data_IF_542674402081
#
_entry.id   IF_542674402081
#
_cell.length_a   1.000
_cell.length_b   1.000
_cell.length_c   1.000
_cell.angle_alpha   90.00
_cell.angle_beta   90.00
_cell.angle_gamma   90.00
#
_symmetry.space_group_name_H-M   'P 1'
#
loop_
_entity.id
_entity.type
_entity.pdbx_description
1 polymer ?
#
# COMPACT_ATOMS: atom_id res chain seq x y z
N UNK A 1 31.80 28.80 -17.44
CA UNK A 1 32.40 26.79 -17.70
C UNK A 1 31.86 25.83 -16.66
N UNK A 2 32.27 26.51 -15.01
CA UNK A 2 31.78 25.61 -13.97
C UNK A 2 30.54 26.15 -13.28
N UNK A 3 29.52 26.80 -14.44
CA UNK A 3 28.27 27.04 -13.52
C UNK A 3 27.51 25.69 -14.92
N UNK A 4 27.73 25.35 -15.85
CA UNK A 4 26.79 24.35 -16.46
C UNK A 4 27.19 23.18 -15.72
N UNK A 5 28.65 22.42 -15.13
CA UNK A 5 28.53 21.21 -14.18
C UNK A 5 27.55 21.28 -13.14
N UNK A 6 27.55 21.89 -12.57
CA UNK A 6 26.31 22.11 -10.79
C UNK A 6 25.05 21.94 -11.61
N UNK A 7 24.94 22.25 -12.26
CA UNK A 7 22.97 22.18 -13.00
C UNK A 7 23.11 21.15 -13.34
N UNK A 8 24.26 20.36 -14.13
CA UNK A 8 23.95 18.75 -14.71
C UNK A 8 24.17 17.78 -13.24
N UNK A 9 25.29 18.10 -12.56
CA UNK A 9 24.96 17.16 -10.92
C UNK A 9 23.73 17.51 -10.05
N UNK A 10 22.69 18.47 -10.17
CA UNK A 10 21.59 18.23 -9.49
C UNK A 10 20.74 17.50 -10.48
N UNK A 11 21.12 17.73 -11.66
CA UNK A 11 19.79 17.06 -12.72
C UNK A 11 20.21 15.59 -12.47
N UNK A 12 21.44 15.18 -12.49
CA UNK A 12 21.83 13.70 -12.21
C UNK A 12 21.63 13.02 -10.75
N UNK A 13 21.34 13.74 -9.87
CA UNK A 13 21.03 13.76 -8.58
C UNK A 13 19.33 13.29 -8.13
N UNK A 14 18.74 14.55 -8.58
CA UNK A 14 17.71 14.04 -9.09
C UNK A 14 16.70 12.91 -9.95
N UNK A 15 17.55 12.55 -10.61
CA UNK A 15 17.01 11.36 -11.43
C UNK A 15 17.46 10.03 -10.82
N UNK A 16 18.78 10.08 -9.84
CA UNK A 16 19.34 9.00 -9.34
C UNK A 16 18.23 8.77 -8.05
N UNK A 17 17.08 9.62 -7.59
CA UNK A 17 16.10 9.80 -6.73
C UNK A 17 15.27 9.04 -6.78
N UNK A 18 14.90 8.59 -7.66
CA UNK A 18 13.76 7.95 -8.56
C UNK A 18 14.18 6.67 -8.65
N UNK A 19 14.48 5.94 -6.77
CA UNK A 19 13.86 4.81 -6.81
C UNK A 19 12.47 4.56 -7.10
N UNK A 20 12.68 3.49 -8.16
CA UNK A 20 11.46 2.96 -9.11
C UNK A 20 11.32 1.56 -7.87
N UNK A 21 10.01 1.89 -6.84
CA UNK A 21 9.86 0.73 -6.11
C UNK A 21 8.73 -0.62 -6.96
N UNK A 22 9.61 -1.56 -7.48
CA UNK A 22 9.73 -2.61 -8.28
C UNK A 22 8.39 -3.25 -7.22
N UNK A 23 7.00 -2.25 -7.88
CA UNK A 23 5.38 -2.73 -7.50
C UNK A 23 5.20 -3.47 -8.74
N UNK A 24 4.71 -4.97 -8.80
CA UNK A 24 4.16 -5.49 -9.74
C UNK A 24 2.41 -5.52 -9.18
N UNK A 25 1.47 -5.16 -10.38
CA UNK A 25 0.42 -5.00 -10.20
C UNK A 25 -0.32 -6.00 -10.83
N UNK A 26 -1.31 -6.59 -10.92
CA UNK A 26 -2.46 -7.57 -10.99
C UNK A 26 -3.20 -7.26 -11.82
N UNK A 27 -3.61 -6.93 -12.77
CA UNK A 27 -4.74 -6.35 -13.47
C UNK A 27 -6.52 -7.17 -13.64
N UNK A 28 -7.28 -6.67 -13.34
CA UNK A 28 -8.82 -7.38 -13.66
C UNK A 28 -8.39 -7.53 -15.22
N UNK A 29 -9.90 -7.96 -15.88
CA UNK A 29 -10.40 -8.09 -17.08
C UNK A 29 -10.94 -6.82 -17.24
N UNK A 30 -10.95 -6.12 -18.84
CA UNK A 30 -12.16 -4.70 -19.18
C UNK A 30 -12.89 -5.01 -18.38
N UNK A 31 -14.13 -3.54 -18.40
CA UNK A 31 -15.20 -3.39 -17.76
C UNK A 31 -15.22 -3.65 -16.16
N UNK A 32 -14.34 -3.48 -15.66
CA UNK A 32 -14.66 -3.60 -14.58
C UNK A 32 -14.09 -2.17 -13.69
N UNK A 33 -14.81 -1.92 -12.51
CA UNK A 33 -14.50 -0.71 -12.01
C UNK A 33 -14.37 -1.52 -10.25
N UNK A 34 -13.55 -0.80 -9.38
CA UNK A 34 -13.27 -0.63 -7.40
C UNK A 34 -14.15 -0.13 -7.26
N UNK A 35 -15.22 -0.30 -6.37
CA UNK A 35 -15.71 0.02 -5.44
C UNK A 35 -15.29 -0.01 -3.87
N UNK A 36 -15.26 0.84 -3.35
CA UNK A 36 -14.90 1.30 -2.08
C UNK A 36 -16.25 1.46 -1.09
N UNK A 37 -16.73 1.31 0.39
CA UNK A 37 -17.96 1.70 1.10
C UNK A 37 -17.36 3.05 1.50
N UNK A 38 -15.76 3.61 1.81
CA UNK A 38 -15.67 4.55 2.14
C UNK A 38 -14.64 5.82 1.39
N UNK A 39 -15.50 6.66 1.08
CA UNK A 39 -14.43 8.11 0.44
C UNK A 39 -13.30 8.37 0.54
N UNK A 40 -12.79 8.43 1.98
CA UNK A 40 -11.44 8.85 2.67
C UNK A 40 -10.61 7.60 1.45
N UNK A 41 -10.94 6.51 1.28
CA UNK A 41 -9.68 5.96 0.51
C UNK A 41 -9.30 5.61 -0.80
N UNK A 42 -10.76 6.44 -1.44
CA UNK A 42 -10.00 7.11 -2.31
C UNK A 42 -8.89 8.20 -2.37
N UNK A 43 -8.12 7.44 -2.84
CA UNK A 43 -6.70 8.80 -2.17
C UNK A 43 -6.47 10.02 -3.44
N UNK A 44 -6.77 9.41 -4.52
CA UNK A 44 -6.28 10.76 -5.73
C UNK A 44 -6.90 10.59 -7.35
N UNK A 45 -7.72 11.27 -7.66
CA UNK A 45 -8.95 11.18 -8.91
C UNK A 45 -7.63 11.91 -9.91
N UNK A 46 -6.65 11.59 -10.97
CA UNK A 46 -6.30 11.73 -11.97
C UNK A 46 -6.71 12.04 -13.45
N UNK A 47 -6.97 13.15 -13.75
CA UNK A 47 -7.49 13.07 -15.40
C UNK A 47 -6.41 13.44 -16.15
N UNK A 48 -6.81 13.49 -17.55
CA UNK A 48 -5.94 12.95 -18.57
C UNK A 48 -4.66 12.12 -18.51
N UNK A 49 -4.59 10.83 -18.15
CA UNK A 49 -4.33 9.56 -17.94
C UNK A 49 -3.96 8.84 -19.14
N UNK A 50 -3.25 9.18 -20.06
CA UNK A 50 -3.39 8.52 -21.12
C UNK A 50 -3.25 6.93 -21.36
N UNK A 51 -2.47 6.19 -20.26
CA UNK A 51 -2.63 4.68 -20.47
C UNK A 51 -3.00 4.38 -18.92
N UNK A 52 -2.94 2.95 -19.22
CA UNK A 52 -3.05 2.04 -17.63
C UNK A 52 -1.72 2.02 -17.29
N UNK A 53 -1.01 1.77 -18.11
CA UNK A 53 0.60 1.77 -17.70
C UNK A 53 1.41 3.04 -16.68
N UNK A 54 0.59 4.16 -17.12
CA UNK A 54 0.59 5.55 -16.79
C UNK A 54 0.52 6.21 -15.48
N UNK A 55 -0.91 5.46 -15.44
CA UNK A 55 -2.02 5.16 -13.53
C UNK A 55 -1.15 4.13 -12.88
N UNK A 56 -0.54 2.81 -13.28
CA UNK A 56 0.23 1.98 -12.43
C UNK A 56 1.89 2.86 -11.89
N UNK A 57 2.13 3.59 -13.23
CA UNK A 57 2.85 4.23 -12.82
C UNK A 57 3.17 5.62 -11.15
N UNK A 58 1.79 5.95 -11.81
CA UNK A 58 1.90 7.32 -10.47
C UNK A 58 1.46 6.31 -9.14
N UNK A 59 0.71 5.57 -9.04
CA UNK A 59 -0.05 4.78 -8.15
C UNK A 59 1.85 4.01 -7.66
N UNK A 60 2.59 3.33 -8.47
CA UNK A 60 3.60 2.86 -7.74
C UNK A 60 4.60 4.12 -7.48
N UNK A 61 4.85 5.62 -7.56
CA UNK A 61 5.23 6.25 -6.36
C UNK A 61 4.64 6.57 -5.45
N UNK A 62 3.58 6.99 -5.79
CA UNK A 62 2.58 6.80 -4.16
C UNK A 62 2.68 6.01 -2.91
N UNK A 63 3.06 6.06 -2.18
CA UNK A 63 3.63 5.11 -1.10
C UNK A 63 2.29 4.34 -0.75
N UNK A 64 1.64 5.35 -0.61
CA UNK A 64 -0.29 4.56 0.27
C UNK A 64 -1.01 4.05 -1.10
N UNK A 65 -0.69 4.31 -2.14
CA UNK A 65 -1.37 3.74 -3.56
C UNK A 65 -1.15 2.16 -3.20
N UNK A 66 -2.37 0.93 -3.29
CA UNK A 66 -2.76 -0.04 -2.91
C UNK A 66 -3.55 -0.78 -4.71
N UNK A 67 -4.67 0.01 -4.61
CA UNK A 67 -5.31 -0.10 -5.65
C UNK A 67 -5.57 0.92 -6.98
N UNK A 68 -5.55 0.81 -7.69
CA UNK A 68 -6.17 2.07 -8.73
C UNK A 68 -7.03 1.36 -9.65
N UNK A 69 -8.24 2.26 -10.58
CA UNK A 69 -8.30 1.76 -11.52
C UNK A 69 -8.36 2.78 -12.56
N UNK A 70 -8.32 2.52 -13.91
CA UNK A 70 -8.13 3.57 -15.07
C UNK A 70 -9.49 3.05 -16.27
N UNK A 71 -9.69 4.28 -16.85
CA UNK A 71 -10.51 4.37 -17.70
C UNK A 71 -10.23 4.48 -18.83
N UNK A 72 -9.80 4.18 -19.62
CA UNK A 72 -9.46 4.48 -21.41
C UNK A 72 -10.21 5.55 -22.07
N UNK A 73 -11.57 5.37 -21.76
CA UNK A 73 -12.18 6.15 -22.40
C UNK A 73 -12.72 7.93 -22.18
N UNK A 74 -12.28 7.85 -20.89
CA UNK A 74 -12.52 9.18 -19.75
C UNK A 74 -10.76 9.24 -19.44
N UNK A 75 -9.82 8.69 -19.84
CA UNK A 75 -8.72 9.07 -19.25
C UNK A 75 -8.70 9.31 -18.04
N UNK A 76 -9.42 8.76 -17.51
CA UNK A 76 -9.75 8.81 -15.64
C UNK A 76 -8.58 7.82 -14.70
N UNK A 77 -8.22 8.49 -14.10
CA UNK A 77 -7.24 7.06 -13.20
C UNK A 77 -7.42 7.39 -11.87
N UNK A 78 -8.04 6.90 -11.27
CA UNK A 78 -8.25 6.83 -9.69
C UNK A 78 -7.36 5.90 -8.86
N UNK A 79 -7.28 6.65 -7.58
CA UNK A 79 -5.86 5.99 -6.91
C UNK A 79 -6.93 5.72 -5.28
N UNK A 80 -6.65 4.39 -5.20
CA UNK A 80 -6.66 4.17 -3.53
C UNK A 80 -6.09 3.84 -2.75
N UNK A 81 -5.94 4.19 -1.23
CA UNK A 81 -5.20 3.81 -0.23
C UNK A 81 -5.50 2.24 0.22
N UNK A 82 -6.44 1.54 -0.33
CA UNK A 82 -6.74 0.34 0.28
C UNK A 82 -6.87 -1.07 -0.48
N UNK A 83 -6.66 -1.84 -0.04
CA UNK A 83 -6.24 -3.21 -1.07
C UNK A 83 -7.23 -3.66 -1.47
N UNK A 84 -7.18 -4.60 -2.99
CA UNK A 84 -8.08 -5.03 -3.40
C UNK A 84 -9.34 -5.71 -3.01
N UNK A 85 -9.03 -6.45 -1.81
CA UNK A 85 -9.37 -7.62 -0.59
C UNK A 85 -10.51 -6.45 0.19
N UNK A 86 -10.10 -5.74 0.41
CA UNK A 86 -10.62 -4.41 1.33
C UNK A 86 -11.94 -4.03 0.40
N UNK A 87 -11.99 -3.89 -0.70
CA UNK A 87 -13.34 -3.39 -1.78
C UNK A 87 -13.62 -4.79 -2.85
N UNK A 88 -14.33 -3.79 -3.61
CA UNK A 88 -15.50 -4.95 -4.02
C UNK A 88 -15.23 -4.40 -5.72
N UNK A 89 -15.10 -5.50 -6.79
CA UNK A 89 -14.69 -5.78 -8.13
C UNK A 89 -16.42 -5.43 -8.42
N UNK A 90 -17.03 -4.08 -9.13
CA UNK A 90 -18.31 -4.38 -9.98
C UNK A 90 -18.21 -4.03 -11.70
N UNK A 91 -19.09 -4.82 -12.25
CA UNK A 91 -19.10 -3.96 -13.41
C UNK A 91 -19.04 -2.22 -13.84
N UNK A 92 -17.84 -2.28 -14.73
CA UNK A 92 -18.25 -1.24 -15.23
C UNK A 92 -19.48 -0.33 -16.50
N UNK A 93 -19.30 0.64 -16.05
CA UNK A 93 -20.13 0.98 -17.20
C UNK A 93 -19.36 1.43 -19.05
N UNK A 94 -18.24 1.31 -18.51
CA UNK A 94 -17.43 1.69 -19.53
C UNK A 94 -16.39 0.28 -19.91
N UNK A 95 -16.48 -0.26 -21.17
CA UNK A 95 -15.88 -1.22 -21.82
C UNK A 95 -13.98 -1.40 -21.49
N UNK A 96 -14.12 -0.33 -21.45
CA UNK A 96 -12.49 0.26 -21.56
C UNK A 96 -11.86 0.55 -19.89
N UNK A 97 -12.73 0.35 -19.00
CA UNK A 97 -12.32 0.72 -17.83
C UNK A 97 -11.90 -0.72 -17.10
N UNK A 98 -10.23 -0.16 -16.59
CA UNK A 98 -9.90 -1.93 -15.58
C UNK A 98 -9.02 -1.21 -13.92
N UNK A 99 -9.04 -2.42 -13.68
CA UNK A 99 -8.58 -2.14 -12.11
C UNK A 99 -7.03 -2.98 -12.52
N UNK A 100 -6.61 -1.91 -11.32
CA UNK A 100 -5.17 -2.77 -10.83
C UNK A 100 -4.55 -2.66 -9.58
N UNK A 101 -4.12 -4.02 -9.52
CA UNK A 101 -3.88 -3.71 -7.73
C UNK A 101 -2.10 -3.91 -7.14
N UNK A 102 -2.15 -3.69 -6.40
CA UNK A 102 -0.51 -4.00 -5.98
C UNK A 102 -0.48 -5.67 -5.87
N UNK A 103 0.11 -6.81 -6.33
CA UNK A 103 0.16 -7.91 -5.76
C UNK A 103 1.11 -7.72 -4.49
N UNK A 104 0.58 -8.59 -3.25
CA UNK A 104 1.65 -8.88 -2.19
C UNK A 104 2.34 -9.91 -2.16
N UNK A 105 3.33 -9.77 -2.77
CA UNK A 105 4.30 -11.07 -2.21
C UNK A 105 5.56 -10.78 -0.79
N UNK A 106 5.49 -12.54 -0.15
CA UNK A 106 6.70 -12.32 0.84
C UNK A 106 8.25 -11.46 0.05
N UNK A 107 8.49 -11.16 -0.37
CA UNK A 107 9.64 -10.65 -1.11
C UNK A 107 9.76 -9.43 -0.97
N UNK A 108 8.69 -8.49 -0.63
CA UNK A 108 8.32 -7.43 -0.66
C UNK A 108 8.73 -7.00 0.69
N UNK A 109 8.37 -8.19 1.76
CA UNK A 109 8.72 -8.00 3.06
C UNK A 109 9.77 -8.78 3.31
N UNK A 110 10.61 -8.96 2.85
CA UNK A 110 12.26 -9.45 2.75
C UNK A 110 13.12 -8.98 3.86
N UNK A 111 13.01 -7.27 4.08
CA UNK A 111 13.35 -6.45 4.48
C UNK A 111 12.92 -6.65 5.99
N UNK A 112 11.67 -7.09 6.14
CA UNK A 112 11.57 -7.12 7.80
C UNK A 112 12.61 -7.47 9.22
N UNK A 113 12.93 -6.51 9.87
CA UNK A 113 13.54 -6.57 11.18
C UNK A 113 15.16 -6.72 11.05
N UNK A 114 15.59 -6.63 9.16
CA UNK A 114 16.75 -6.29 9.13
C UNK A 114 17.30 -5.10 9.27
N UNK A 115 18.70 -4.58 9.31
CA UNK A 115 19.28 -3.35 9.59
C UNK A 115 18.31 -2.67 8.77
N UNK A 116 18.26 -0.92 8.89
CA UNK A 116 18.10 0.00 8.30
C UNK A 116 18.69 1.14 8.71
N UNK A 117 18.96 2.38 7.21
CA UNK A 117 19.14 3.91 7.81
C UNK A 117 17.92 4.64 7.77
N UNK A 118 17.56 5.22 8.65
CA UNK A 118 15.75 6.40 9.02
C UNK A 118 16.34 7.21 7.74
N UNK A 119 17.98 7.67 7.93
CA UNK A 119 17.48 9.05 6.98
C UNK A 119 18.16 8.39 5.66
N UNK A 120 18.04 7.10 5.09
CA UNK A 120 18.76 7.03 3.90
C UNK A 120 17.83 5.84 2.85
N UNK A 121 17.09 5.23 4.14
CA UNK A 121 15.87 4.28 3.39
C UNK A 121 15.25 3.97 3.41
N UNK A 122 14.45 3.95 1.91
CA UNK A 122 12.84 4.09 1.77
C UNK A 122 12.28 2.78 1.61
N UNK A 123 11.34 2.40 2.15
CA UNK A 123 10.59 0.97 1.77
C UNK A 123 8.96 1.54 1.46
N UNK A 124 8.49 1.40 0.84
CA UNK A 124 6.94 1.14 0.40
C UNK A 124 6.71 0.49 1.79
N UNK A 125 6.50 -0.57 1.53
CA UNK A 125 6.14 -2.15 2.58
C UNK A 125 5.79 -1.79 3.73
N UNK A 126 7.58 -0.99 4.40
CA UNK A 126 8.38 -1.41 5.57
C UNK A 126 8.37 0.36 5.87
N UNK A 127 8.51 -0.03 7.28
CA UNK A 127 8.84 1.50 8.03
C UNK A 127 10.15 1.18 9.02
N UNK A 128 11.36 2.11 8.55
CA UNK A 128 12.64 1.87 9.55
C UNK A 128 12.31 2.43 10.72
N UNK A 129 12.26 1.98 11.96
CA UNK A 129 12.29 2.45 13.15
C UNK A 129 13.76 3.01 14.03
N UNK A 130 13.32 3.66 15.21
CA UNK A 130 14.46 4.53 15.95
C UNK A 130 15.50 3.56 16.48
N UNK A 131 15.22 2.08 16.13
CA UNK A 131 16.26 1.32 16.57
C UNK A 131 17.09 0.23 15.09
N UNK A 132 16.79 1.38 14.13
CA UNK A 132 17.62 1.20 12.97
C UNK A 132 16.92 -0.20 12.34
N UNK A 133 16.05 -0.45 12.38
CA UNK A 133 15.32 -1.88 11.57
C UNK A 133 13.98 -1.60 11.12
N UNK A 134 13.74 -2.28 10.09
CA UNK A 134 12.68 -2.34 9.15
C UNK A 134 11.20 -2.94 10.06
N UNK A 135 10.18 -2.62 10.55
CA UNK A 135 8.90 -2.83 10.69
C UNK A 135 7.88 -2.44 10.13
N UNK A 136 6.64 -3.28 9.96
CA UNK A 136 5.35 -2.79 9.51
C UNK A 136 4.86 -1.50 9.78
N UNK A 137 4.07 -0.80 8.95
CA UNK A 137 3.75 0.73 9.11
C UNK A 137 2.80 0.87 10.05
N UNK A 138 3.00 1.89 10.36
CA UNK A 138 1.46 2.04 11.65
C UNK A 138 0.46 1.83 11.11
N UNK A 139 -0.14 0.72 12.25
CA UNK A 139 -1.26 0.21 11.92
C UNK A 139 -1.60 -1.47 11.27
N UNK A 140 -0.26 -1.63 11.05
CA UNK A 140 0.07 -2.84 10.75
C UNK A 140 0.86 -4.04 11.29
N UNK A 141 0.58 -5.41 11.30
CA UNK A 141 0.92 -6.51 12.25
C UNK A 141 1.57 -7.30 11.05
N UNK A 142 2.52 -8.41 11.30
CA UNK A 142 3.11 -8.98 10.40
C UNK A 142 2.82 -10.48 11.03
N UNK A 143 2.29 -10.42 9.64
CA UNK A 143 1.63 -12.34 10.17
C UNK A 143 3.00 -13.39 9.78
N UNK A 144 4.13 -13.55 9.77
CA UNK A 144 5.44 -14.31 9.46
C UNK A 144 5.59 -14.57 7.66
N UNK A 145 4.65 -13.48 7.30
CA UNK A 145 4.74 -13.44 5.64
C UNK A 145 4.92 -12.17 5.38
N UNK A 146 3.50 -11.35 5.69
CA UNK A 146 3.42 -9.84 5.49
C UNK A 146 3.47 -8.93 6.42
N UNK A 147 3.00 -7.73 5.92
CA UNK A 147 2.79 -6.42 7.26
C UNK A 147 1.13 -6.49 6.43
N UNK A 148 0.07 -7.07 7.53
CA UNK A 148 -1.33 -6.62 7.06
C UNK A 148 -2.58 -5.59 7.93
N UNK A 149 -3.72 -5.09 7.57
CA UNK A 149 -3.75 -4.28 9.29
C UNK A 149 -4.12 -4.90 10.31
N UNK A 150 -4.07 -4.16 11.13
CA UNK A 150 -4.39 -4.67 12.88
C UNK A 150 -5.45 -4.88 12.94
N UNK A 151 -6.49 -4.55 12.28
CA UNK A 151 -7.94 -5.11 12.01
C UNK A 151 -7.93 -5.73 11.64
N UNK A 152 -7.51 -6.30 10.42
CA UNK A 152 -7.74 -7.69 9.76
C UNK A 152 -7.21 -9.12 10.85
N UNK A 153 -5.76 -8.50 11.18
CA UNK A 153 -5.42 -9.54 11.75
C UNK A 153 -5.93 -9.73 13.31
N UNK A 154 -6.93 -8.74 14.06
CA UNK A 154 -7.32 -9.00 15.22
C UNK A 154 -8.48 -10.22 15.30
N UNK A 155 -8.95 -10.86 14.18
CA UNK A 155 -10.03 -11.58 13.69
C UNK A 155 -9.48 -13.05 13.44
N UNK A 156 -8.31 -12.87 13.07
CA UNK A 156 -7.66 -14.41 12.52
C UNK A 156 -7.15 -15.13 13.64
N UNK A 157 -7.49 -16.12 13.47
CA UNK A 157 -7.50 -17.56 14.17
C UNK A 157 -6.35 -18.24 14.14
N UNK A 158 -5.46 -17.82 15.06
CA UNK A 158 -3.89 -18.07 15.06
C UNK A 158 -3.85 -19.88 16.00
N UNK A 159 -3.01 -20.83 15.95
CA UNK A 159 -2.85 -21.67 16.31
C UNK A 159 -2.20 -21.53 17.68
N UNK A 160 -1.32 -20.14 17.65
CA UNK A 160 -0.42 -20.39 18.62
C UNK A 160 -0.03 -19.24 19.71
N UNK A 161 0.04 -18.56 21.31
CA UNK A 161 0.25 -17.50 21.63
C UNK A 161 0.83 -16.45 20.72
N UNK A 162 2.17 -17.28 20.39
CA UNK A 162 3.51 -16.66 19.74
C UNK A 162 3.69 -15.93 19.03
N UNK A 163 2.18 -16.21 18.11
CA UNK A 163 1.75 -15.47 17.10
C UNK A 163 1.39 -14.32 17.22
N UNK A 164 0.63 -14.00 18.25
CA UNK A 164 -0.06 -12.77 18.56
C UNK A 164 1.25 -11.67 19.10
N UNK A 165 2.05 -12.68 19.75
CA UNK A 165 3.29 -11.74 20.70
C UNK A 165 4.32 -10.93 19.83
N UNK A 166 4.43 -10.85 18.79
CA UNK A 166 5.30 -10.33 18.08
C UNK A 166 4.94 -8.61 17.86
N UNK A 167 3.93 -8.25 18.24
CA UNK A 167 3.23 -6.70 18.67
C UNK A 167 2.90 -6.20 19.71
N UNK A 168 3.92 -5.91 20.57
CA UNK A 168 3.33 -5.14 22.26
C UNK A 168 1.48 -5.20 22.72
N UNK A 169 1.20 -4.51 21.13
CA UNK A 169 -0.39 -4.18 21.07
C UNK A 169 -1.19 -5.45 20.71
N UNK A 170 -1.31 -6.66 21.00
CA UNK A 170 -1.94 -7.40 21.10
C UNK A 170 -2.35 -8.59 21.64
N UNK A 171 -3.11 -9.20 22.80
CA UNK A 171 -3.37 -9.84 23.96
C UNK A 171 -4.03 -11.41 22.83
N UNK A 172 -3.64 -12.43 23.09
CA UNK A 172 -4.06 -13.71 23.02
C UNK A 172 -5.54 -14.09 24.16
N UNK A 173 -6.65 -14.36 23.22
CA UNK A 173 -7.96 -14.62 24.31
C UNK A 173 -7.94 -16.21 24.29
N UNK A 174 -7.27 -17.16 23.63
CA UNK A 174 -7.17 -18.46 23.68
C UNK A 174 -7.64 -18.91 22.23
N UNK A 175 -7.64 -18.15 21.54
CA UNK A 175 -8.31 -18.70 19.62
C UNK A 175 -8.14 -17.59 19.03
N UNK A 176 -8.09 -16.04 19.42
CA UNK A 176 -7.65 -15.18 18.29
C UNK A 176 -6.71 -14.27 19.10
N UNK A 177 -6.15 -13.39 17.69
CA UNK A 177 -5.31 -12.28 18.68
C UNK A 177 -6.41 -11.34 18.61
N UNK A 178 -6.03 -10.52 19.77
CA UNK A 178 -7.18 -9.13 20.40
C UNK A 178 -6.25 -7.68 20.09
N UNK A 179 -6.49 -6.85 19.64
CA UNK A 179 -5.64 -5.74 19.79
C UNK A 179 -6.03 -4.98 21.62
N UNK A 180 -5.02 -4.63 21.89
CA UNK A 180 -4.88 -4.28 23.01
C UNK A 180 -5.49 -3.21 23.03
N UNK A 181 -5.69 -2.27 22.21
CA UNK A 181 -6.13 -0.65 21.99
C UNK A 181 -7.57 -1.15 21.29
N UNK A 182 -8.41 -0.06 22.77
CA UNK A 182 -9.78 0.30 22.45
C UNK A 182 -9.91 0.86 21.00
N UNK A 183 -10.37 0.40 19.63
CA UNK A 183 -10.95 0.68 18.71
C UNK A 183 -12.01 1.30 18.55
N UNK A 184 -11.64 2.11 18.61
CA UNK A 184 -12.94 3.68 19.03
C UNK A 184 -14.04 3.02 17.80
N UNK A 185 -14.87 2.47 18.00
CA UNK A 185 -16.17 1.84 17.32
C UNK A 185 -16.58 3.35 16.44
N UNK A 186 -16.32 3.69 15.01
CA UNK A 186 -16.77 4.74 14.77
C UNK A 186 -18.12 4.53 14.38
N UNK A 187 -19.00 4.84 15.44
CA UNK A 187 -20.55 5.54 15.56
C UNK A 187 -20.98 6.53 14.28
N UNK A 188 -21.65 5.72 13.56
CA UNK A 188 -21.83 7.00 11.99
C UNK A 188 -22.48 7.77 13.07
N UNK A 189 -23.26 8.94 13.47
CA UNK A 189 -23.41 9.82 13.91
C UNK A 189 -24.83 9.79 13.35
N UNK A 190 -26.22 9.45 13.80
CA UNK A 190 -27.34 9.27 12.61
C UNK A 190 -27.88 11.00 12.69
#
# INVERSE_FOLDING_TARGET
MLIITITFLKLLILVTHQQQYKVRFRLTPFGIEFQNDNINDLYSNRLNVLSITRCAMICSMEKICQTFDYDASSHVCRLFSIWADQGTFVPSTSSTSRVGYVQQTTELYSLYQKSCNISHDINRYLSCTNNGLWSCQTGQVYNGTICQEENIYSYTTVSYEQQCRQNQTMQWNGTHCLSSKKIKKYSPSQ
#
